data_IF_486575345154
#
_entry.id   IF_486575345154
#
_cell.length_a   1.000
_cell.length_b   1.000
_cell.length_c   1.000
_cell.angle_alpha   90.00
_cell.angle_beta   90.00
_cell.angle_gamma   90.00
#
_symmetry.space_group_name_H-M   'P 1'
#
loop_
_entity.id
_entity.type
_entity.pdbx_description
1 polymer ?
#
# COMPACT_ATOMS: atom_id res chain seq x y z
N UNK A 1 18.83 -15.50 -28.86
CA UNK A 1 19.66 -14.22 -28.25
C UNK A 1 18.41 -14.15 -27.45
N UNK A 2 19.18 -13.81 -26.34
CA UNK A 2 18.35 -13.64 -24.94
C UNK A 2 17.91 -12.34 -24.64
N UNK A 3 16.22 -11.69 -24.62
CA UNK A 3 15.39 -10.81 -24.15
C UNK A 3 16.33 -10.08 -23.00
N UNK A 4 16.62 -8.81 -23.01
CA UNK A 4 17.11 -8.08 -21.70
C UNK A 4 15.82 -8.27 -20.77
N UNK A 5 16.20 -8.30 -19.61
CA UNK A 5 14.91 -8.56 -18.70
C UNK A 5 14.97 -6.49 -18.14
N UNK A 6 13.85 -6.47 -18.98
CA UNK A 6 13.06 -4.97 -18.60
C UNK A 6 12.38 -4.99 -17.11
N UNK A 7 13.50 -4.62 -16.06
CA UNK A 7 12.96 -5.16 -14.62
C UNK A 7 13.15 -3.18 -14.20
N UNK A 8 12.06 -2.57 -13.99
CA UNK A 8 11.70 -2.11 -12.75
C UNK A 8 12.38 -0.40 -13.00
N UNK A 9 12.35 -0.06 -14.15
CA UNK A 9 12.88 1.51 -14.06
C UNK A 9 11.33 2.52 -14.04
N UNK A 10 10.76 1.69 -14.13
CA UNK A 10 9.08 2.17 -14.24
C UNK A 10 9.03 2.92 -12.40
N UNK A 11 8.23 1.45 -11.86
CA UNK A 11 8.18 2.42 -10.31
C UNK A 11 9.02 3.45 -9.64
N UNK A 12 10.27 3.44 -9.84
CA UNK A 12 10.84 4.70 -9.20
C UNK A 12 10.09 6.30 -9.67
N UNK A 13 9.77 6.32 -10.43
CA UNK A 13 9.27 7.84 -11.05
C UNK A 13 7.93 7.64 -10.34
N UNK A 14 6.95 7.07 -9.95
CA UNK A 14 6.06 7.15 -9.51
C UNK A 14 5.99 7.23 -7.91
N UNK A 15 7.31 6.79 -7.25
CA UNK A 15 6.94 6.58 -5.82
C UNK A 15 8.52 7.84 -5.59
N UNK A 16 7.91 8.94 -4.80
CA UNK A 16 8.88 9.44 -4.30
C UNK A 16 8.63 9.75 -2.66
N UNK A 17 9.73 9.75 -2.38
CA UNK A 17 9.65 10.17 -0.38
C UNK A 17 9.54 11.37 -0.23
N UNK A 18 8.58 12.28 0.87
CA UNK A 18 8.14 12.88 1.33
C UNK A 18 9.27 13.69 2.52
N UNK A 19 8.55 14.36 3.60
CA UNK A 19 9.03 15.16 4.64
C UNK A 19 9.30 13.79 5.52
N UNK A 20 11.21 13.55 5.81
CA UNK A 20 11.98 13.04 6.49
C UNK A 20 11.33 12.98 7.98
N UNK A 21 11.20 12.13 8.96
CA UNK A 21 10.51 12.47 9.92
C UNK A 21 12.22 12.75 11.29
N UNK A 22 12.70 11.47 10.32
CA UNK A 22 14.30 11.52 11.66
C UNK A 22 14.95 9.89 11.44
N UNK A 23 15.98 9.83 12.05
CA UNK A 23 16.52 8.37 12.20
C UNK A 23 15.89 7.23 13.18
N UNK A 24 16.06 6.13 12.78
CA UNK A 24 15.62 5.28 14.07
C UNK A 24 16.42 5.06 15.18
N UNK A 25 15.87 5.69 16.18
CA UNK A 25 16.70 5.76 17.56
C UNK A 25 17.45 4.31 17.95
N UNK A 26 16.94 3.06 17.44
CA UNK A 26 17.82 1.64 17.62
C UNK A 26 18.47 0.76 16.47
N UNK A 27 17.96 1.48 14.99
CA UNK A 27 18.71 1.16 13.82
C UNK A 27 19.25 2.53 13.31
N UNK A 28 20.03 3.30 13.22
CA UNK A 28 20.39 4.80 12.52
C UNK A 28 20.63 4.19 11.01
N UNK A 29 20.40 3.37 10.52
CA UNK A 29 20.47 3.27 9.29
C UNK A 29 19.06 2.83 8.28
N UNK A 30 17.97 2.98 9.50
CA UNK A 30 16.67 2.69 8.82
C UNK A 30 15.74 4.01 9.18
N UNK A 31 15.40 4.69 7.72
CA UNK A 31 14.83 6.12 8.05
C UNK A 31 13.74 6.06 7.82
N UNK A 32 12.93 6.81 8.93
CA UNK A 32 11.76 7.14 8.65
C UNK A 32 10.93 8.69 8.28
N UNK A 33 9.93 8.37 7.81
CA UNK A 33 9.38 9.44 6.80
C UNK A 33 8.06 9.93 7.11
N UNK A 34 7.68 10.94 7.27
CA UNK A 34 6.47 11.43 7.56
C UNK A 34 4.95 11.74 6.27
N UNK A 35 5.98 11.79 4.99
CA UNK A 35 4.88 11.93 3.98
C UNK A 35 5.58 10.57 2.86
N UNK A 36 4.84 10.56 1.54
CA UNK A 36 5.41 9.54 0.42
C UNK A 36 4.67 10.37 -0.72
N UNK A 37 4.95 10.73 -1.50
CA UNK A 37 3.97 10.77 -2.84
C UNK A 37 4.37 9.19 -3.87
N UNK A 38 2.44 8.75 -3.87
CA UNK A 38 2.27 8.09 -5.26
C UNK A 38 1.86 7.82 -5.77
N UNK A 39 1.65 7.94 -7.35
CA UNK A 39 1.94 9.03 -8.30
C UNK A 39 0.69 10.15 -8.73
N UNK A 40 2.12 10.77 -7.91
CA UNK A 40 1.54 12.41 -7.78
C UNK A 40 0.63 12.97 -6.62
N UNK A 41 -0.21 11.75 -5.81
CA UNK A 41 -0.96 11.76 -4.65
C UNK A 41 -0.22 12.14 -3.39
N UNK A 42 0.06 12.82 -2.70
CA UNK A 42 0.84 13.05 -1.55
C UNK A 42 -0.47 12.36 -0.35
N UNK A 43 0.86 11.48 0.33
CA UNK A 43 0.25 10.05 1.66
C UNK A 43 0.75 10.91 2.97
N UNK A 44 -0.01 11.14 3.97
CA UNK A 44 1.25 11.43 5.32
C UNK A 44 0.50 10.34 6.01
N UNK A 45 1.70 10.56 7.13
CA UNK A 45 1.50 9.32 7.97
C UNK A 45 0.46 9.81 9.21
N UNK A 46 -0.71 8.47 9.71
CA UNK A 46 -1.48 8.40 10.68
C UNK A 46 -3.00 8.89 9.13
N UNK A 47 -2.57 9.09 7.77
CA UNK A 47 -3.52 9.06 6.60
C UNK A 47 -4.29 7.50 6.89
N UNK A 48 -5.86 7.62 6.26
CA UNK A 48 -6.28 6.83 6.02
C UNK A 48 -6.20 6.45 4.55
N UNK A 49 -5.87 4.96 4.51
CA UNK A 49 -5.89 5.02 2.64
C UNK A 49 -6.26 3.86 2.44
N UNK A 50 -7.00 3.70 1.38
CA UNK A 50 -7.76 2.08 0.50
C UNK A 50 -6.76 1.64 -0.04
N UNK A 51 -6.98 0.34 0.32
CA UNK A 51 -5.67 -0.72 -0.43
C UNK A 51 -6.56 -2.01 -0.73
N UNK A 52 -6.18 -2.19 -2.19
CA UNK A 52 -6.84 -3.69 -2.91
C UNK A 52 -5.59 -4.41 -2.73
N UNK A 53 -6.03 -5.75 -2.35
CA UNK A 53 -5.63 -6.69 -2.22
C UNK A 53 -5.50 -7.55 -4.00
N UNK A 54 -4.70 -7.81 -4.56
CA UNK A 54 -4.92 -8.31 -6.15
C UNK A 54 -5.67 -10.14 -5.61
N UNK A 55 -6.39 -10.18 -6.02
CA UNK A 55 -7.11 -11.22 -5.60
C UNK A 55 -8.29 -11.26 -5.03
N UNK A 56 -8.31 -9.87 -4.08
CA UNK A 56 -9.35 -9.85 -3.14
C UNK A 56 -10.47 -8.53 -3.99
N UNK A 57 -11.96 -8.62 -4.16
CA UNK A 57 -12.69 -8.00 -4.28
C UNK A 57 -12.93 -6.58 -3.27
N UNK A 58 -12.23 -6.91 -2.13
CA UNK A 58 -13.24 -6.19 -0.89
C UNK A 58 -11.93 -5.02 -0.94
N UNK A 59 -12.07 -4.09 -0.72
CA UNK A 59 -11.37 -2.20 -0.79
C UNK A 59 -11.24 -2.67 1.01
N UNK A 60 -10.03 -2.87 1.69
CA UNK A 60 -9.85 -2.84 2.80
C UNK A 60 -9.30 -1.10 3.25
N UNK A 61 -9.75 -0.41 4.11
CA UNK A 61 -9.22 0.88 4.95
C UNK A 61 -8.72 0.45 6.12
N UNK A 62 -7.43 0.83 5.88
CA UNK A 62 -6.48 1.07 6.93
C UNK A 62 -5.53 2.40 7.38
N UNK A 63 -5.42 2.80 8.12
CA UNK A 63 -4.02 3.70 8.49
C UNK A 63 -2.65 3.72 8.44
N UNK A 64 -2.10 4.58 8.13
CA UNK A 64 -0.82 4.61 7.94
C UNK A 64 0.00 4.65 9.09
N UNK A 65 0.46 3.89 9.62
CA UNK A 65 1.35 3.60 10.81
C UNK A 65 2.81 4.13 10.98
N UNK A 66 3.36 3.62 10.14
CA UNK A 66 4.89 3.90 10.31
C UNK A 66 5.12 3.61 8.52
N UNK A 67 6.27 4.71 8.01
CA UNK A 67 6.65 4.71 6.76
C UNK A 67 8.28 4.55 6.79
N UNK A 68 9.07 3.79 6.65
CA UNK A 68 10.57 3.85 6.42
C UNK A 68 11.08 2.91 5.58
N UNK A 69 12.41 3.41 5.21
CA UNK A 69 13.30 2.81 4.27
C UNK A 69 13.93 1.84 5.40
N UNK A 70 14.23 0.79 4.72
CA UNK A 70 15.46 0.46 5.11
C UNK A 70 17.03 0.43 4.89
N UNK A 71 17.84 -0.18 6.03
CA UNK A 71 19.41 -0.41 5.46
C UNK A 71 19.58 -0.94 3.77
N UNK A 72 18.92 -1.71 3.09
CA UNK A 72 19.09 -2.04 1.82
C UNK A 72 18.17 -1.00 0.51
N UNK A 73 17.76 0.01 1.04
CA UNK A 73 16.68 0.86 0.82
C UNK A 73 15.57 0.51 -0.18
N UNK A 74 14.92 -0.85 0.08
CA UNK A 74 14.04 -0.63 0.78
C UNK A 74 12.92 -0.10 1.16
N UNK A 75 11.78 0.10 0.56
CA UNK A 75 10.39 1.21 0.66
C UNK A 75 10.04 0.26 1.55
N UNK A 76 9.30 0.65 2.61
CA UNK A 76 8.10 -0.25 3.43
C UNK A 76 7.42 0.64 4.44
N UNK A 77 6.27 0.22 3.86
CA UNK A 77 4.64 1.49 4.79
C UNK A 77 4.09 0.05 5.52
N UNK A 78 4.11 0.07 6.89
CA UNK A 78 3.03 -0.52 7.63
C UNK A 78 1.72 0.21 7.40
N UNK A 79 0.81 -0.30 7.32
CA UNK A 79 -0.37 0.11 6.86
C UNK A 79 -1.29 -0.58 8.37
N UNK A 80 -1.92 -0.41 9.31
CA UNK A 80 -2.66 -0.84 10.18
C UNK A 80 -4.18 -0.82 10.02
N UNK A 81 -4.33 -2.50 9.63
CA UNK A 81 -5.80 -2.61 8.74
C UNK A 81 -6.76 -2.79 10.36
N UNK A 82 -7.57 -1.70 10.73
CA UNK A 82 -8.59 -1.88 11.96
C UNK A 82 -10.01 -2.81 11.38
N UNK A 83 -10.14 -3.30 9.99
CA UNK A 83 -11.31 -3.71 9.82
C UNK A 83 -10.71 -4.72 8.28
N UNK A 84 -10.77 -6.04 8.75
CA UNK A 84 -10.96 -7.01 7.56
C UNK A 84 -12.83 -7.19 7.73
N UNK A 85 -13.25 -6.37 7.05
CA UNK A 85 -15.20 -7.27 6.59
C UNK A 85 -14.37 -8.42 6.13
N UNK A 86 -14.89 -9.58 6.45
CA UNK A 86 -15.36 -10.50 6.33
C UNK A 86 -15.77 -10.76 5.12
N UNK A 87 -16.14 -11.01 3.66
CA UNK A 87 -17.44 -10.79 3.14
C UNK A 87 -18.50 -11.85 3.60
N UNK A 88 -19.19 -11.13 4.67
CA UNK A 88 -20.20 -12.26 4.59
C UNK A 88 -21.67 -11.06 4.70
N UNK A 89 -21.21 -10.84 2.70
CA UNK A 89 -22.01 -10.31 1.86
C UNK A 89 -22.28 -11.08 0.80
N UNK A 90 -21.01 -11.64 -0.05
CA UNK A 90 -20.92 -12.52 -0.97
C UNK A 90 -22.29 -13.67 -0.82
N UNK A 91 -23.04 -14.35 -0.10
CA UNK A 91 -23.75 -15.54 0.12
C UNK A 91 -25.00 -14.89 -0.12
N UNK A 92 -25.76 -13.87 -0.80
CA UNK A 92 -27.12 -13.30 -0.70
C UNK A 92 -27.23 -12.32 -2.15
N UNK A 93 -26.85 -13.07 -3.21
CA UNK A 93 -27.74 -12.46 -3.93
C UNK A 93 -28.39 -13.74 -5.14
N UNK A 94 -29.88 -13.78 -4.75
CA UNK A 94 -30.63 -14.74 -5.66
C UNK A 94 -31.09 -13.87 -7.00
N UNK A 95 -30.76 -14.10 -8.38
CA UNK A 95 -31.74 -13.88 -9.36
C UNK A 95 -32.44 -15.08 -9.39
N UNK A 96 -33.64 -15.28 -9.01
CA UNK A 96 -34.75 -15.93 -9.64
C UNK A 96 -35.16 -15.22 -10.90
N UNK A 97 -34.37 -15.54 -12.17
CA UNK A 97 -34.81 -15.57 -13.28
C UNK A 97 -35.76 -16.64 -13.30
N UNK A 98 -37.41 -16.38 -13.38
CA UNK A 98 -38.25 -16.71 -13.45
C UNK A 98 -38.57 -17.13 -15.29
N UNK A 99 -38.46 -18.16 -15.60
CA UNK A 99 -38.88 -17.89 -17.05
C UNK A 99 -39.96 -18.84 -17.48
N UNK A 100 -41.29 -18.87 -17.55
CA UNK A 100 -42.08 -19.83 -18.49
C UNK A 100 -41.51 -21.81 -19.09
#
# INVERSE_FOLDING_TARGET
MSRPAEANVEDETYFKWGNKRGDGVKNKDVQFYESFTYKGVEYFLYDCVYFYEAGNFETSTGKLVRIFETPTHEKKILIFIEFKFHCVTGAIFQEEEGSK
#
